data_IF_074809079422
#
_entry.id   IF_074809079422
#
_cell.length_a   1.000
_cell.length_b   1.000
_cell.length_c   1.000
_cell.angle_alpha   90.00
_cell.angle_beta   90.00
_cell.angle_gamma   90.00
#
_symmetry.space_group_name_H-M   'P 1'
#
loop_
_entity.id
_entity.type
_entity.pdbx_description
1 polymer ?
#
# COMPACT_ATOMS: atom_id res chain seq x y z
N UNK A 1 3.49 27.52 45.34
CA UNK A 1 3.68 26.59 44.36
C UNK A 1 3.43 27.05 42.72
N UNK A 2 3.95 27.33 41.82
CA UNK A 2 4.21 27.95 40.39
C UNK A 2 3.07 27.29 39.62
N UNK A 3 1.73 27.13 39.30
CA UNK A 3 0.92 26.33 38.37
C UNK A 3 1.61 26.78 37.01
N UNK A 4 2.37 28.06 36.79
CA UNK A 4 2.51 27.82 35.52
C UNK A 4 3.78 26.83 35.32
N UNK A 5 4.63 26.45 35.96
CA UNK A 5 5.97 25.55 36.14
C UNK A 5 5.01 24.28 35.52
N UNK A 6 4.18 24.03 36.67
CA UNK A 6 3.37 23.17 36.62
C UNK A 6 2.54 22.40 34.84
N UNK A 7 1.84 23.95 34.73
CA UNK A 7 1.54 23.37 33.64
C UNK A 7 2.94 23.25 32.00
N UNK A 8 3.38 23.80 32.25
CA UNK A 8 4.63 23.45 31.68
C UNK A 8 5.30 22.66 31.88
N UNK A 9 5.12 21.82 32.53
CA UNK A 9 5.75 20.28 33.01
C UNK A 9 4.97 19.36 32.02
N UNK A 10 3.17 19.65 32.15
CA UNK A 10 2.16 18.79 31.67
C UNK A 10 2.41 19.04 30.11
N UNK A 11 2.66 20.31 29.51
CA UNK A 11 2.30 20.83 28.50
C UNK A 11 3.70 19.58 27.67
N UNK A 12 4.87 20.15 28.49
CA UNK A 12 6.30 18.92 27.43
C UNK A 12 6.26 17.76 27.65
N UNK A 13 5.43 17.28 28.71
CA UNK A 13 4.90 15.90 28.37
C UNK A 13 4.07 15.84 27.25
N UNK A 14 2.99 16.41 27.20
CA UNK A 14 2.33 16.04 26.23
C UNK A 14 2.77 16.12 24.62
N UNK A 15 3.63 17.26 24.62
CA UNK A 15 4.50 17.55 23.57
C UNK A 15 5.46 16.41 23.64
N UNK A 16 5.83 15.73 24.19
CA UNK A 16 6.91 14.74 24.34
C UNK A 16 6.32 13.34 23.14
N UNK A 17 4.98 13.08 24.51
CA UNK A 17 3.83 11.78 23.85
C UNK A 17 3.72 12.35 22.41
N UNK A 18 3.45 13.66 22.22
CA UNK A 18 2.85 13.31 20.39
C UNK A 18 3.90 13.42 19.31
N UNK A 19 5.03 13.71 20.08
CA UNK A 19 6.12 13.45 18.96
C UNK A 19 6.47 11.79 18.52
N UNK A 20 6.57 11.39 19.56
CA UNK A 20 6.68 10.29 19.50
C UNK A 20 5.20 9.41 18.78
N UNK A 21 4.40 9.86 18.97
CA UNK A 21 2.87 9.07 18.44
C UNK A 21 2.88 9.20 17.09
N UNK A 22 3.62 10.88 16.85
CA UNK A 22 3.82 11.10 15.49
C UNK A 22 5.05 10.48 14.18
N UNK A 23 6.37 10.12 15.43
CA UNK A 23 7.15 9.59 14.51
C UNK A 23 6.56 7.64 14.10
N UNK A 24 5.98 7.33 15.48
CA UNK A 24 5.63 5.63 15.07
C UNK A 24 4.55 6.00 13.92
N UNK A 25 3.40 7.17 13.80
CA UNK A 25 2.39 6.81 12.39
C UNK A 25 3.30 7.12 11.47
N UNK A 26 4.51 8.10 10.76
CA UNK A 26 5.24 8.45 10.12
C UNK A 26 5.71 6.66 9.71
N UNK A 27 5.86 5.94 10.61
CA UNK A 27 6.38 4.79 10.22
C UNK A 27 5.83 3.86 9.82
N UNK A 28 4.42 4.28 10.27
CA UNK A 28 3.39 3.08 10.32
C UNK A 28 2.99 3.43 8.40
N UNK A 29 2.88 4.79 8.42
CA UNK A 29 2.87 5.26 7.29
C UNK A 29 3.77 5.02 6.07
N UNK A 30 4.93 5.03 6.20
CA UNK A 30 5.24 4.67 5.21
C UNK A 30 5.87 3.19 4.87
N UNK A 31 5.42 2.64 5.74
CA UNK A 31 5.25 1.43 5.46
C UNK A 31 4.03 0.41 4.61
N UNK A 32 2.75 1.57 5.23
CA UNK A 32 1.63 1.19 4.54
C UNK A 32 1.73 1.54 2.97
N UNK A 33 2.64 2.93 2.79
CA UNK A 33 2.90 3.41 1.44
C UNK A 33 3.47 1.98 0.57
N UNK A 34 4.28 1.44 0.85
CA UNK A 34 5.34 0.52 0.33
C UNK A 34 4.23 -0.56 0.39
N UNK A 35 3.12 -0.77 0.80
CA UNK A 35 2.09 -2.32 0.48
C UNK A 35 1.29 -1.51 -0.21
N UNK A 36 0.64 -0.56 -0.05
CA UNK A 36 -0.02 -0.02 -1.18
C UNK A 36 0.82 0.17 -2.67
N UNK A 37 1.95 0.16 -3.06
CA UNK A 37 2.57 0.67 -3.93
C UNK A 37 3.00 -0.77 -4.67
N UNK A 38 2.57 -1.64 -3.83
CA UNK A 38 3.13 -3.67 -4.13
C UNK A 38 1.95 -3.90 -4.63
N UNK A 39 0.88 -3.39 -3.55
CA UNK A 39 -0.46 -3.98 -4.11
C UNK A 39 -0.85 -3.13 -5.51
N UNK A 40 -0.69 -2.03 -5.34
CA UNK A 40 -1.15 -1.68 -7.03
C UNK A 40 -0.64 -2.16 -8.36
N UNK A 41 0.87 -2.59 -8.21
CA UNK A 41 1.87 -3.36 -9.22
C UNK A 41 0.80 -4.93 -8.92
N UNK A 42 0.43 -5.32 -8.23
CA UNK A 42 0.24 -6.52 -8.22
C UNK A 42 -1.27 -6.53 -8.84
N UNK A 43 -1.88 -5.76 -8.72
CA UNK A 43 -2.93 -5.71 -9.09
C UNK A 43 -3.16 -5.16 -10.66
N UNK A 44 -1.98 -4.45 -11.17
CA UNK A 44 -1.73 -4.14 -12.72
C UNK A 44 -1.28 -5.32 -13.18
N UNK A 45 -0.43 -5.97 -12.68
CA UNK A 45 -0.01 -7.36 -13.38
C UNK A 45 -1.29 -8.26 -13.46
N UNK A 46 -2.27 -7.94 -12.36
CA UNK A 46 -3.03 -9.13 -12.65
C UNK A 46 -4.51 -8.70 -13.75
N UNK A 47 -4.35 -7.77 -13.48
CA UNK A 47 -5.25 -6.76 -14.67
C UNK A 47 -4.89 -6.86 -16.09
N UNK A 48 -3.51 -6.93 -16.44
CA UNK A 48 -2.85 -7.27 -17.78
C UNK A 48 -3.12 -8.79 -18.00
N UNK A 49 -2.99 -9.84 -16.97
CA UNK A 49 -3.27 -11.44 -17.47
C UNK A 49 -4.72 -11.28 -17.56
N UNK A 50 -5.07 -10.41 -17.37
CA UNK A 50 -6.44 -11.01 -17.30
C UNK A 50 -7.26 -10.99 -18.81
N UNK A 51 -6.53 -9.66 -18.89
CA UNK A 51 -6.87 -8.41 -20.06
C UNK A 51 -6.43 -10.15 -21.35
N UNK A 52 -5.21 -10.26 -21.19
CA UNK A 52 -4.37 -11.19 -22.18
C UNK A 52 -5.36 -12.59 -22.35
N UNK A 53 -5.73 -13.07 -21.08
CA UNK A 53 -6.58 -14.11 -21.27
C UNK A 53 -8.13 -14.14 -21.89
N UNK A 54 -8.23 -12.62 -22.04
CA UNK A 54 -9.75 -12.42 -22.22
C UNK A 54 -9.79 -11.99 -23.99
N UNK A 55 -8.76 -11.77 -24.24
CA UNK A 55 -8.25 -11.24 -25.84
C UNK A 55 -7.81 -12.23 -26.59
N UNK A 56 -8.92 -12.65 -27.79
CA UNK A 56 -8.69 -13.37 -28.84
C UNK A 56 -7.32 -12.97 -29.54
N UNK A 57 -6.00 -12.76 -28.67
CA UNK A 57 -5.13 -12.25 -28.97
C UNK A 57 -4.68 -13.20 -30.58
N UNK A 58 -3.84 -12.99 -31.05
CA UNK A 58 -2.90 -13.36 -32.61
C UNK A 58 -2.41 -14.48 -31.64
N UNK A 59 -1.63 -13.87 -31.06
CA UNK A 59 -0.46 -15.23 -29.91
C UNK A 59 -1.49 -16.25 -29.42
N UNK A 60 -2.62 -16.02 -28.84
CA UNK A 60 -3.46 -17.17 -28.42
C UNK A 60 -3.74 -17.97 -29.71
N UNK A 61 -3.99 -17.54 -30.74
CA UNK A 61 -5.05 -18.57 -31.81
C UNK A 61 -3.46 -18.83 -32.39
N UNK A 62 -2.74 -18.64 -32.25
CA UNK A 62 -1.27 -19.23 -33.04
C UNK A 62 -1.19 -20.44 -31.88
N UNK A 63 -1.19 -20.29 -30.63
CA UNK A 63 -0.59 -20.90 -30.09
C UNK A 63 -1.61 -22.34 -29.46
N UNK A 64 -3.08 -21.76 -29.76
CA UNK A 64 -3.42 -23.06 -29.80
C UNK A 64 -3.85 -24.09 -30.69
N UNK A 65 -3.93 -24.93 -31.03
CA UNK A 65 -4.02 -25.93 -31.90
C UNK A 65 -5.48 -26.01 -32.27
N UNK A 66 -5.85 -25.88 -33.59
CA UNK A 66 -7.14 -26.08 -33.64
C UNK A 66 -7.77 -27.38 -32.58
N UNK A 67 -8.72 -27.03 -31.88
CA UNK A 67 -9.39 -28.23 -31.26
C UNK A 67 -9.28 -29.50 -31.93
N UNK A 68 -9.16 -30.03 -31.32
CA UNK A 68 -9.37 -31.93 -31.81
C UNK A 68 -10.71 -31.74 -32.12
N UNK A 69 -10.80 -32.55 -33.34
CA UNK A 69 -12.20 -32.42 -33.88
C UNK A 69 -12.44 -33.83 -33.65
N UNK A 70 -13.65 -33.95 -33.26
CA UNK A 70 -14.07 -35.41 -33.30
C UNK A 70 -15.73 -35.30 -33.12
#
# INVERSE_FOLDING_TARGET
MNTIEHRLMELEAKVAFQDETIEILNDELKAHQQQLAKMKRQTELLAEKIKEAQQPSLMSQMHEPPPPHY
#
